data_IF_714918023058
#
_entry.id   IF_714918023058
#
_cell.length_a   1.000
_cell.length_b   1.000
_cell.length_c   1.000
_cell.angle_alpha   90.00
_cell.angle_beta   90.00
_cell.angle_gamma   90.00
#
_symmetry.space_group_name_H-M   'P 1'
#
loop_
_entity.id
_entity.type
_entity.pdbx_description
1 polymer ?
#
# COMPACT_ATOMS: atom_id res chain seq x y z
N UNK A 1 0.14 -14.47 6.89
CA UNK A 1 1.07 -13.62 6.62
C UNK A 1 2.28 -13.88 7.56
N UNK A 2 3.42 -14.35 6.86
CA UNK A 2 4.67 -14.68 7.55
C UNK A 2 5.36 -13.45 8.65
N UNK A 3 4.89 -13.72 10.07
CA UNK A 3 6.00 -12.76 10.69
C UNK A 3 4.96 -11.77 11.25
N UNK A 4 3.50 -11.98 11.34
CA UNK A 4 2.92 -10.85 11.95
C UNK A 4 2.92 -10.20 12.96
N UNK A 5 3.52 -11.06 14.05
CA UNK A 5 4.26 -11.04 15.17
C UNK A 5 5.02 -9.78 15.47
N UNK A 6 6.74 -10.30 14.76
CA UNK A 6 7.37 -9.27 14.21
C UNK A 6 7.20 -7.54 13.73
N UNK A 7 6.20 -7.33 12.65
CA UNK A 7 5.58 -6.47 12.75
C UNK A 7 5.00 -5.53 13.84
N UNK A 8 4.35 -6.39 14.63
CA UNK A 8 3.60 -5.55 15.67
C UNK A 8 4.40 -5.37 16.73
N UNK A 9 5.31 -6.17 16.85
CA UNK A 9 6.55 -5.71 17.93
C UNK A 9 7.58 -4.41 17.69
N UNK A 10 7.94 -4.48 16.14
CA UNK A 10 8.31 -3.44 15.62
C UNK A 10 7.43 -1.75 15.78
N UNK A 11 6.47 -2.18 15.26
CA UNK A 11 5.11 -1.05 15.56
C UNK A 11 5.26 -0.66 16.52
N UNK A 12 5.20 -1.74 17.90
CA UNK A 12 4.50 -1.21 18.96
C UNK A 12 5.60 -0.59 20.06
N UNK A 13 6.87 -1.11 19.41
CA UNK A 13 8.57 -0.16 20.24
C UNK A 13 8.76 1.05 19.65
N UNK A 14 8.18 1.30 18.44
CA UNK A 14 8.39 2.73 17.96
C UNK A 14 7.13 3.44 18.25
N UNK A 15 6.23 3.54 18.99
CA UNK A 15 5.03 3.92 19.32
C UNK A 15 5.62 4.27 21.47
N UNK A 16 6.21 3.52 21.88
CA UNK A 16 6.41 3.36 23.39
C UNK A 16 7.16 4.84 23.53
N UNK A 17 6.50 5.58 24.57
CA UNK A 17 6.85 7.10 24.83
C UNK A 17 7.48 7.03 26.25
N UNK A 18 7.76 5.59 27.12
CA UNK A 18 8.32 5.67 28.34
C UNK A 18 9.36 5.99 28.78
N UNK A 19 10.16 6.08 27.42
CA UNK A 19 11.70 6.46 27.33
C UNK A 19 11.82 8.04 27.30
N UNK A 20 11.22 9.32 27.49
CA UNK A 20 11.11 10.27 26.80
C UNK A 20 11.84 10.81 25.30
N UNK A 21 11.24 9.24 24.35
CA UNK A 21 11.10 9.87 22.79
C UNK A 21 10.22 10.76 22.46
N UNK A 22 10.70 11.77 21.82
CA UNK A 22 9.92 13.14 21.14
C UNK A 22 9.35 12.81 20.57
N UNK A 23 9.64 11.29 19.47
CA UNK A 23 8.84 10.84 18.27
C UNK A 23 8.73 9.52 18.30
N UNK A 24 7.24 9.32 17.72
CA UNK A 24 6.70 8.33 17.77
C UNK A 24 6.30 7.73 16.46
N UNK A 25 6.01 6.59 15.85
CA UNK A 25 5.74 6.24 13.94
C UNK A 25 4.18 6.63 14.19
N UNK A 26 3.73 7.80 13.07
CA UNK A 26 2.33 8.12 12.92
C UNK A 26 1.95 6.73 12.05
N UNK A 27 0.60 6.28 12.11
CA UNK A 27 -0.08 5.42 11.48
C UNK A 27 -1.50 6.16 10.65
N UNK A 28 -1.15 6.27 9.51
CA UNK A 28 -2.70 6.90 8.76
C UNK A 28 -3.24 5.64 7.73
N UNK A 29 -4.54 5.00 8.30
CA UNK A 29 -5.22 4.26 7.41
C UNK A 29 -6.17 4.75 6.51
N UNK A 30 -5.96 4.08 4.99
CA UNK A 30 -7.30 4.12 4.05
C UNK A 30 -7.80 3.36 4.33
N UNK A 31 -9.27 2.90 4.32
CA UNK A 31 -9.89 1.39 4.81
C UNK A 31 -11.35 1.32 4.52
N UNK A 32 -11.59 0.07 3.92
CA UNK A 32 -13.43 0.21 3.87
C UNK A 32 -13.81 -0.07 5.12
N UNK A 33 -13.47 -1.09 5.82
CA UNK A 33 -14.25 -1.41 6.86
C UNK A 33 -13.49 -1.82 7.83
N UNK A 34 -13.80 -1.37 9.29
CA UNK A 34 -13.20 -1.12 10.33
C UNK A 34 -12.55 -2.15 11.15
N UNK A 35 -11.18 -2.18 11.27
CA UNK A 35 -10.14 -3.46 11.75
C UNK A 35 -8.94 -2.78 12.80
N UNK A 36 -8.32 -3.97 13.27
CA UNK A 36 -7.82 -3.31 14.03
C UNK A 36 -6.53 -2.71 13.75
N UNK A 37 -5.87 -2.70 12.55
CA UNK A 37 -4.89 -1.90 12.08
C UNK A 37 -5.65 -0.25 12.28
N UNK A 38 -6.65 0.16 11.99
CA UNK A 38 -7.58 1.41 11.49
C UNK A 38 -7.74 1.89 12.80
N UNK A 39 -8.29 0.76 13.97
CA UNK A 39 -8.31 1.21 15.49
C UNK A 39 -7.16 1.85 15.77
N UNK A 40 -5.79 1.13 15.67
CA UNK A 40 -4.20 1.64 16.14
C UNK A 40 -3.43 2.90 15.60
N UNK A 41 -4.57 4.05 14.64
CA UNK A 41 -4.15 4.68 13.90
C UNK A 41 -4.43 6.24 14.04
N UNK A 42 -3.48 7.08 14.15
CA UNK A 42 -4.07 8.85 14.38
C UNK A 42 -5.36 8.96 13.40
N UNK A 43 -4.97 8.73 12.30
CA UNK A 43 -5.74 9.06 11.05
C UNK A 43 -6.48 8.11 10.67
N UNK A 44 -7.95 8.65 10.47
CA UNK A 44 -8.59 7.14 9.49
C UNK A 44 -9.71 7.56 8.34
N UNK A 45 -9.64 6.99 7.36
CA UNK A 45 -10.24 7.74 6.24
C UNK A 45 -11.31 6.79 6.13
N UNK A 46 -12.22 6.38 6.14
CA UNK A 46 -13.08 5.59 5.34
C UNK A 46 -13.80 5.64 3.67
N UNK A 47 -12.98 4.68 3.08
CA UNK A 47 -13.71 4.50 1.96
C UNK A 47 -14.11 3.29 1.48
N UNK A 48 -14.37 2.96 -0.13
CA UNK A 48 -15.47 1.90 -0.39
C UNK A 48 -14.46 1.36 -0.91
N UNK A 49 -15.02 -0.26 -0.57
CA UNK A 49 -13.73 -1.11 -1.52
C UNK A 49 -13.62 -1.04 -3.14
N UNK A 50 -12.39 -0.82 -3.64
CA UNK A 50 -11.82 -1.02 -4.95
C UNK A 50 -10.98 0.62 -4.50
N UNK A 51 -11.60 1.70 -4.03
CA UNK A 51 -10.89 3.24 -3.55
C UNK A 51 -9.71 3.09 -3.60
N UNK A 52 -8.98 2.00 -3.12
CA UNK A 52 -7.62 2.14 -2.25
C UNK A 52 -6.61 2.31 -3.36
N UNK A 53 -6.95 2.12 -4.45
CA UNK A 53 -5.91 2.18 -5.78
C UNK A 53 -5.95 3.70 -5.94
N UNK A 54 -7.08 4.31 -6.08
CA UNK A 54 -7.45 5.51 -6.53
C UNK A 54 -6.27 6.65 -5.72
N UNK A 55 -6.75 6.02 -4.16
CA UNK A 55 -6.08 7.17 -3.21
C UNK A 55 -4.53 7.26 -2.64
N UNK A 56 -3.85 5.85 -3.83
CA UNK A 56 -2.48 5.71 -3.49
C UNK A 56 -1.67 6.57 -4.74
N UNK A 57 -2.29 6.10 -6.30
CA UNK A 57 -2.20 7.08 -6.90
C UNK A 57 -2.33 8.45 -7.02
N UNK A 58 -3.50 9.12 -6.01
CA UNK A 58 -3.50 10.49 -5.54
C UNK A 58 -2.75 10.80 -4.55
N UNK A 59 -2.01 10.01 -3.86
CA UNK A 59 -1.15 10.20 -2.85
C UNK A 59 0.70 10.53 -3.64
N UNK A 60 0.59 9.65 -4.51
CA UNK A 60 1.51 9.99 -5.52
C UNK A 60 1.64 11.24 -6.72
N UNK A 61 0.09 11.62 -7.16
CA UNK A 61 -0.07 12.59 -7.96
C UNK A 61 0.06 13.91 -6.78
N UNK A 62 0.09 14.24 -5.87
CA UNK A 62 0.24 15.03 -4.79
C UNK A 62 1.34 15.30 -4.67
N UNK A 63 2.37 14.63 -4.14
CA UNK A 63 3.59 14.46 -4.14
C UNK A 63 4.24 14.54 -5.64
N UNK A 64 4.18 14.01 -6.76
CA UNK A 64 4.64 14.17 -7.94
C UNK A 64 4.24 15.80 -8.57
N UNK A 65 3.23 15.72 -9.01
CA UNK A 65 2.69 17.10 -9.42
C UNK A 65 2.21 18.22 -8.35
N UNK A 66 1.88 18.01 -7.05
CA UNK A 66 1.45 19.14 -6.37
C UNK A 66 2.67 19.83 -5.59
N UNK A 67 3.62 18.83 -5.06
CA UNK A 67 4.56 19.40 -4.06
C UNK A 67 5.77 19.28 -5.51
N UNK A 68 5.62 18.44 -6.48
CA UNK A 68 6.55 18.73 -7.87
C UNK A 68 7.93 18.36 -7.52
N UNK A 69 7.44 16.84 -6.76
CA UNK A 69 8.90 16.37 -5.52
C UNK A 69 8.80 15.10 -5.92
N UNK A 70 10.14 14.36 -5.62
CA UNK A 70 10.81 12.81 -5.90
C UNK A 70 11.25 12.76 -6.93
N UNK A 71 11.48 11.12 -7.78
CA UNK A 71 12.41 10.79 -8.84
C UNK A 71 11.76 11.57 -10.14
N UNK A 72 10.33 10.90 -10.16
CA UNK A 72 9.74 11.84 -11.63
C UNK A 72 8.92 13.16 -11.49
N UNK A 73 9.27 13.94 -10.76
CA UNK A 73 8.98 15.28 -10.74
C UNK A 73 9.78 15.86 -12.02
N UNK A 74 8.72 16.01 -12.60
CA UNK A 74 9.44 17.09 -14.13
C UNK A 74 9.52 15.58 -15.75
N UNK A 75 9.15 14.48 -15.45
CA UNK A 75 8.61 13.67 -16.14
C UNK A 75 7.60 13.75 -16.70
N UNK A 76 7.11 14.25 -17.85
CA UNK A 76 5.97 14.79 -18.37
C UNK A 76 4.65 13.56 -18.75
N UNK A 77 5.54 12.12 -18.62
CA UNK A 77 4.67 11.46 -19.00
C UNK A 77 4.15 10.94 -18.03
N UNK A 78 4.57 10.82 -16.70
CA UNK A 78 4.45 10.54 -15.33
C UNK A 78 3.18 11.75 -14.43
N UNK A 79 3.81 12.66 -14.79
CA UNK A 79 3.02 13.47 -15.11
C UNK A 79 1.56 13.54 -15.20
N UNK A 80 1.54 13.50 -16.60
CA UNK A 80 0.48 13.19 -17.33
C UNK A 80 -0.44 12.36 -16.99
N UNK A 81 0.20 10.84 -16.57
CA UNK A 81 -0.53 9.79 -16.13
C UNK A 81 -0.99 10.27 -15.04
N UNK A 82 -0.88 11.20 -14.03
CA UNK A 82 -0.93 11.53 -12.74
C UNK A 82 -2.08 12.54 -12.71
N UNK A 83 -2.41 13.33 -13.13
CA UNK A 83 -3.28 14.54 -13.42
C UNK A 83 -4.52 14.02 -13.81
N UNK A 84 -4.85 13.02 -13.50
CA UNK A 84 -6.80 12.76 -13.72
C UNK A 84 -6.46 12.30 -12.42
N UNK A 85 -5.66 12.27 -11.10
CA UNK A 85 -5.64 11.84 -9.38
C UNK A 85 -5.54 12.87 -8.77
N UNK A 86 -5.90 14.10 -8.70
CA UNK A 86 -5.39 15.31 -8.21
C UNK A 86 -6.06 15.13 -7.05
N UNK A 87 -5.33 14.94 -5.85
CA UNK A 87 -6.60 15.37 -4.39
C UNK A 87 -7.56 15.94 -4.27
N UNK A 88 -8.16 17.13 -4.78
CA UNK A 88 -9.28 17.64 -5.00
C UNK A 88 -10.06 16.74 -5.81
N UNK A 89 -9.70 16.56 -7.28
CA UNK A 89 -10.78 15.42 -7.93
C UNK A 89 -10.99 14.24 -7.57
N UNK A 90 -10.21 13.71 -6.90
CA UNK A 90 -10.08 12.27 -6.40
C UNK A 90 -11.15 12.47 -4.62
N UNK A 91 -10.81 13.15 -3.94
CA UNK A 91 -11.82 13.33 -2.79
C UNK A 91 -13.34 13.66 -3.49
N UNK A 92 -13.89 14.62 -4.41
CA UNK A 92 -15.01 14.77 -4.61
C UNK A 92 -15.66 13.60 -5.25
N UNK A 93 -14.74 12.96 -6.20
CA UNK A 93 -15.12 11.27 -6.78
C UNK A 93 -15.08 10.35 -5.47
N UNK A 94 -14.78 10.38 -4.42
CA UNK A 94 -14.53 9.84 -3.28
C UNK A 94 -15.87 9.99 -1.90
N UNK A 95 -16.17 11.15 -2.23
CA UNK A 95 -16.59 11.47 -1.22
C UNK A 95 -15.78 11.97 0.58
N UNK A 96 -15.06 11.92 0.20
CA UNK A 96 -13.43 12.00 1.27
C UNK A 96 -13.13 13.67 1.31
N UNK A 97 -12.45 13.97 2.81
CA UNK A 97 -12.13 15.13 2.77
C UNK A 97 -10.37 15.22 1.58
N UNK A 98 -9.97 16.40 0.98
CA UNK A 98 -8.86 16.14 0.50
C UNK A 98 -8.01 16.57 1.21
N UNK A 99 -7.77 16.96 2.47
CA UNK A 99 -7.00 17.23 3.11
C UNK A 99 -6.35 15.95 3.95
N UNK A 100 -7.01 14.77 3.90
CA UNK A 100 -6.50 13.22 4.21
C UNK A 100 -5.67 12.88 3.65
N UNK A 101 -5.84 13.47 2.52
CA UNK A 101 -4.59 13.10 1.11
C UNK A 101 -3.40 14.10 0.78
N UNK A 102 -3.61 15.10 1.35
CA UNK A 102 -2.50 15.90 1.29
C UNK A 102 -1.85 15.79 2.67
N UNK A 103 -2.49 15.96 3.59
CA UNK A 103 -1.69 16.07 5.11
C UNK A 103 -1.11 14.94 4.89
N UNK A 104 -1.26 13.52 4.30
CA UNK A 104 -1.05 12.36 4.64
C UNK A 104 0.12 12.37 3.81
N UNK A 105 0.25 12.79 1.97
CA UNK A 105 1.35 13.00 1.20
C UNK A 105 2.68 14.13 1.64
N UNK A 106 2.19 14.77 2.34
CA UNK A 106 2.97 15.82 2.79
C UNK A 106 4.23 15.29 3.91
N UNK A 107 3.38 14.03 4.76
CA UNK A 107 3.81 13.93 6.05
C UNK A 107 4.74 12.40 5.51
N UNK A 108 4.27 11.89 4.43
CA UNK A 108 5.36 11.04 3.91
C UNK A 108 6.38 11.04 3.14
N UNK A 109 6.10 12.44 2.77
CA UNK A 109 7.46 13.46 1.93
C UNK A 109 8.36 13.90 3.10
N UNK A 110 7.62 14.17 3.83
CA UNK A 110 8.79 14.86 5.14
C UNK A 110 9.73 14.26 5.76
N UNK A 111 8.84 13.30 5.77
CA UNK A 111 9.66 11.41 6.00
C UNK A 111 10.30 10.38 5.45
N UNK A 112 10.32 10.79 3.72
CA UNK A 112 10.88 9.92 2.83
C UNK A 112 11.88 9.43 3.13
N UNK A 113 12.07 8.11 2.79
CA UNK A 113 13.27 6.94 3.04
C UNK A 113 13.54 6.38 4.48
N UNK A 114 12.35 7.21 5.20
CA UNK A 114 11.72 6.61 6.55
C UNK A 114 10.40 6.49 6.75
N UNK A 115 9.70 6.51 5.89
CA UNK A 115 8.28 6.51 5.95
C UNK A 115 7.98 5.09 5.44
N UNK A 116 7.10 4.63 5.42
CA UNK A 116 6.63 3.14 4.72
C UNK A 116 5.09 2.96 4.04
N UNK A 117 4.60 2.82 2.62
CA UNK A 117 3.42 2.27 2.19
C UNK A 117 3.06 1.26 2.20
N UNK A 118 2.01 0.97 2.63
CA UNK A 118 1.68 -0.46 2.58
C UNK A 118 -0.24 -0.89 2.14
N UNK A 119 -0.23 -1.46 0.70
CA UNK A 119 -1.40 -1.72 0.64
C UNK A 119 -1.68 -2.89 -0.02
N UNK A 120 -2.98 -3.57 0.12
CA UNK A 120 -3.25 -5.06 -0.76
C UNK A 120 -2.46 -5.97 -0.13
N UNK A 121 -2.84 -7.47 -0.31
CA UNK A 121 -2.04 -8.33 -0.34
C UNK A 121 -1.30 -9.23 -1.00
N UNK A 122 -0.23 -9.01 -0.82
CA UNK A 122 0.84 -9.80 -1.54
C UNK A 122 0.20 -11.09 -2.65
N UNK A 123 -0.81 -11.49 -1.75
CA UNK A 123 -1.46 -12.63 -2.82
C UNK A 123 -2.28 -12.19 -4.09
N UNK A 124 -2.66 -11.08 -3.67
CA UNK A 124 -3.93 -9.96 -4.69
C UNK A 124 -2.74 -9.64 -5.50
N UNK A 125 -1.43 -9.58 -5.94
CA UNK A 125 -0.63 -8.69 -6.54
C UNK A 125 -0.50 -9.18 -7.68
N UNK A 126 -1.79 -10.16 -8.38
CA UNK A 126 -2.06 -10.70 -9.33
C UNK A 126 -2.73 -10.42 -10.17
N UNK A 127 -2.45 -10.59 -12.06
CA UNK A 127 -3.69 -9.78 -13.24
C UNK A 127 -4.42 -8.74 -12.96
N UNK A 128 -5.43 -8.17 -13.11
CA UNK A 128 -6.22 -6.67 -12.38
C UNK A 128 -6.07 -6.37 -10.95
N UNK A 129 -5.75 -7.15 -10.38
CA UNK A 129 -5.95 -7.37 -8.56
C UNK A 129 -4.45 -6.54 -8.34
N UNK A 130 -3.46 -6.68 -9.56
CA UNK A 130 -2.40 -6.03 -9.02
C UNK A 130 -2.28 -4.75 -9.25
N UNK A 131 -3.02 -4.02 -9.55
CA UNK A 131 -3.11 -2.35 -9.83
C UNK A 131 -2.75 -1.50 -7.85
N UNK A 132 -3.45 -2.45 -6.96
CA UNK A 132 -2.97 -1.61 -5.89
C UNK A 132 -1.74 -1.81 -5.24
N UNK A 133 -1.34 -3.28 -5.63
CA UNK A 133 0.10 -3.29 -5.09
C UNK A 133 1.56 -2.47 -6.59
N UNK A 134 0.67 -2.26 -7.74
CA UNK A 134 1.64 -1.51 -8.63
C UNK A 134 1.68 -0.03 -8.02
N UNK A 135 0.40 0.18 -7.37
CA UNK A 135 0.26 2.07 -7.05
C UNK A 135 1.39 2.21 -5.86
N UNK A 136 1.28 1.29 -4.94
CA UNK A 136 2.04 1.10 -3.71
C UNK A 136 3.45 1.26 -3.77
N UNK A 137 4.00 0.28 -4.82
CA UNK A 137 5.44 0.58 -5.18
C UNK A 137 5.94 1.32 -6.10
N UNK A 138 4.91 1.95 -6.97
CA UNK A 138 5.16 3.38 -7.40
C UNK A 138 5.50 4.43 -6.29
N UNK A 139 4.26 4.48 -5.15
CA UNK A 139 4.42 5.50 -4.12
C UNK A 139 5.40 5.03 -3.18
N UNK A 140 5.97 4.06 -2.92
CA UNK A 140 7.37 3.89 -2.20
C UNK A 140 8.50 4.20 -2.63
N UNK A 141 8.58 3.75 -4.10
CA UNK A 141 9.57 4.09 -5.39
C UNK A 141 10.11 5.88 -5.24
N UNK A 142 8.40 6.53 -5.01
CA UNK A 142 8.55 8.32 -5.55
C UNK A 142 9.57 8.71 -4.27
N UNK A 143 8.80 7.99 -2.45
CA UNK A 143 9.08 8.34 -1.66
C UNK A 143 10.70 7.84 -1.00
N UNK A 144 11.48 7.16 -1.90
CA UNK A 144 13.29 6.86 -1.83
C UNK A 144 12.98 5.65 -0.77
N UNK A 145 12.20 4.97 -0.28
CA UNK A 145 11.49 3.54 0.44
C UNK A 145 12.40 2.71 0.07
N UNK A 146 12.82 2.27 -1.22
CA UNK A 146 13.53 1.27 -2.02
C UNK A 146 14.93 1.18 -1.07
N UNK A 147 14.71 0.25 -0.83
CA UNK A 147 16.78 0.10 0.17
C UNK A 147 16.81 0.12 1.55
N UNK A 148 15.58 1.38 2.24
CA UNK A 148 15.44 1.93 3.22
C UNK A 148 14.47 1.20 4.21
N UNK A 149 13.49 1.30 3.54
CA UNK A 149 12.20 0.71 4.14
C UNK A 149 11.47 -0.59 3.55
N UNK A 150 11.82 -0.32 2.04
CA UNK A 150 11.62 -1.69 1.43
C UNK A 150 12.30 -2.51 1.14
N UNK A 151 12.66 -3.97 1.11
CA UNK A 151 13.62 -4.81 0.69
C UNK A 151 12.95 -5.67 -0.53
N UNK A 152 13.47 -5.37 -1.66
CA UNK A 152 13.39 -6.06 -2.72
C UNK A 152 14.26 -7.30 -3.17
N UNK A 153 15.41 -7.07 -2.88
CA UNK A 153 16.60 -8.05 -2.93
C UNK A 153 16.53 -9.06 -2.11
N UNK A 154 16.23 -9.00 -0.64
CA UNK A 154 15.64 -10.62 -0.02
C UNK A 154 14.69 -10.92 0.36
N UNK A 155 14.16 -11.15 -0.55
CA UNK A 155 12.35 -11.92 -0.87
C UNK A 155 12.97 -13.46 0.14
N UNK A 156 11.97 -13.16 1.17
CA UNK A 156 11.87 -14.03 2.55
C UNK A 156 11.43 -15.47 1.43
N UNK A 157 11.07 -15.80 0.23
CA UNK A 157 9.94 -16.96 -0.79
C UNK A 157 9.61 -17.51 0.00
N UNK A 158 9.15 -16.73 0.48
CA UNK A 158 7.60 -17.58 1.48
C UNK A 158 6.36 -17.98 0.94
N UNK A 159 6.17 -19.34 0.50
CA UNK A 159 5.32 -19.63 -0.21
C UNK A 159 4.13 -18.55 -0.62
N UNK A 160 3.67 -17.96 -2.02
CA UNK A 160 2.74 -17.82 -2.22
C UNK A 160 1.95 -19.41 -2.47
N UNK A 161 0.97 -19.66 -1.60
CA UNK A 161 0.28 -20.93 -1.76
C UNK A 161 -0.10 -20.50 -3.33
N UNK A 162 -0.80 -22.22 -3.58
CA UNK A 162 -1.42 -22.65 -4.85
C UNK A 162 -2.25 -21.18 -5.60
N UNK A 163 -2.00 -20.45 -6.80
CA UNK A 163 -2.79 -19.45 -7.25
C UNK A 163 -4.13 -19.93 -7.50
N UNK A 164 -4.91 -19.07 -7.36
CA UNK A 164 -6.33 -19.38 -7.97
C UNK A 164 -6.32 -20.24 -9.17
N UNK A 165 -5.63 -20.26 -10.12
CA UNK A 165 -5.35 -20.58 -11.23
C UNK A 165 -4.49 -22.61 -11.24
N UNK A 166 -3.69 -22.62 -10.39
CA UNK A 166 -3.42 -23.56 -9.76
C UNK A 166 -4.55 -24.40 -9.73
N UNK A 167 -5.25 -24.14 -8.55
CA UNK A 167 -6.37 -24.52 -7.84
C UNK A 167 -7.40 -24.97 -8.60
N UNK A 168 -7.89 -23.97 -9.72
CA UNK A 168 -9.06 -24.74 -11.09
C UNK A 168 -7.85 -24.93 -11.97
N UNK A 169 -7.17 -25.30 -12.28
CA UNK A 169 -6.14 -26.25 -13.13
C UNK A 169 -6.40 -28.17 -12.28
N UNK A 170 -6.41 -28.07 -10.91
CA UNK A 170 -6.45 -29.05 -10.03
C UNK A 170 -8.13 -29.66 -10.32
N UNK A 171 -9.04 -28.51 -10.10
CA UNK A 171 -10.21 -29.06 -10.82
C UNK A 171 -10.42 -29.60 -11.54
N UNK A 172 -9.79 -28.88 -12.70
CA UNK A 172 -10.19 -29.65 -14.19
C UNK A 172 -9.69 -31.28 -14.22
N UNK A 173 -8.03 -31.00 -13.83
CA UNK A 173 -7.75 -32.40 -13.72
C UNK A 173 -8.47 -33.84 -12.74
N UNK A 174 -8.99 -33.54 -11.61
CA UNK A 174 -9.73 -34.05 -11.33
C UNK A 174 -10.94 -34.66 -11.72
N UNK A 175 -12.07 -33.40 -12.72
CA UNK A 175 -12.92 -33.78 -13.47
C UNK A 175 -12.83 -34.78 -14.68
N UNK A 176 -11.57 -34.50 -15.51
CA UNK A 176 -10.84 -35.39 -16.06
C UNK A 176 -10.34 -36.29 -15.75
N UNK A 177 -10.58 -36.81 -14.77
CA UNK A 177 -9.65 -37.89 -14.05
C UNK A 177 -8.32 -38.31 -13.92
N UNK A 178 -7.59 -37.07 -14.33
CA UNK A 178 -5.99 -37.21 -14.60
C UNK A 178 -5.76 -36.88 -13.34
N UNK A 179 -6.24 -36.83 -12.17
CA UNK A 179 -6.10 -37.15 -10.44
C UNK A 179 -6.20 -38.00 -10.15
N UNK A 180 -5.82 -38.99 -9.56
CA UNK A 180 -6.25 -40.64 -9.25
C UNK A 180 -6.28 -40.39 -7.65
N UNK A 181 -5.73 -39.66 -7.21
CA UNK A 181 -5.41 -39.79 -5.63
C UNK A 181 -4.84 -38.13 -5.21
N UNK A 182 -5.74 -37.83 -4.06
CA UNK A 182 -5.26 -36.20 -3.86
C UNK A 182 -5.46 -36.47 -2.43
N UNK A 183 -4.05 -35.78 -1.86
CA UNK A 183 -3.57 -35.93 -0.32
C UNK A 183 -3.68 -34.80 0.29
#
# INVERSE_FOLDING_TARGET
MPNASGYTADYTRSRDLRHSRSHYNSLVVFESMFTVTGSNAENRTAIRPGDAVTVALSLAAHINNGLKQGKFAGNGQVSNLLSAYMPEKVAGSLGIDAKSITAAGDALWKYRGKSLVIGGSPQSATGKTAALAIAVNLLNSILDNDGNTVDYQHSLGLATGSSEKQILELVEDLQNGKVKTLI
#
